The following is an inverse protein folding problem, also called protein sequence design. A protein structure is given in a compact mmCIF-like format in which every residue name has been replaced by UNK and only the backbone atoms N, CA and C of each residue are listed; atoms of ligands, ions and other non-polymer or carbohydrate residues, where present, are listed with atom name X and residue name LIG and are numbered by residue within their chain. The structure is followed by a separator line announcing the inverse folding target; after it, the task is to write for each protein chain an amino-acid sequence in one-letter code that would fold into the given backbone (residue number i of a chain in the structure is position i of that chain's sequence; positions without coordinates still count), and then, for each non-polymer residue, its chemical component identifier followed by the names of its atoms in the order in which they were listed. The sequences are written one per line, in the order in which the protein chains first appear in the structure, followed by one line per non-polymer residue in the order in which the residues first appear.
data_IF_327843599976
#
_entry.id   IF_327843599976
#
_cell.length_a   1.000
_cell.length_b   1.000
_cell.length_c   1.000
_cell.angle_alpha   90.00
_cell.angle_beta   90.00
_cell.angle_gamma   90.00
#
_symmetry.space_group_name_H-M   'P 1'
#
loop_
_entity.id
_entity.type
_entity.pdbx_description
1 polymer ?
#
# COMPACT_ATOMS: atom_id res chain seq x y z
N UNK A 1 -6.39 44.51 -26.49
CA UNK A 1 -5.46 43.61 -26.85
C UNK A 1 -4.75 43.66 -27.94
N UNK A 2 -3.34 43.80 -28.10
CA UNK A 2 -2.31 43.91 -28.85
C UNK A 2 -2.00 42.72 -29.11
N UNK A 3 -1.99 42.33 -30.75
CA UNK A 3 -1.24 41.35 -31.22
C UNK A 3 -0.51 40.24 -30.62
N UNK A 4 0.81 41.36 -30.29
CA UNK A 4 1.58 40.45 -29.31
C UNK A 4 1.61 39.67 -27.80
N UNK A 5 -0.13 40.21 -27.38
CA UNK A 5 -0.27 39.70 -26.08
C UNK A 5 -0.97 38.13 -26.43
N UNK A 6 -1.48 38.26 -27.58
CA UNK A 6 -2.42 37.39 -27.84
C UNK A 6 -1.28 36.28 -28.41
N UNK A 7 -0.19 36.22 -28.93
CA UNK A 7 0.88 35.49 -29.48
C UNK A 7 1.49 34.95 -28.24
N UNK A 8 2.16 35.90 -27.24
CA UNK A 8 2.59 35.37 -26.06
C UNK A 8 1.77 34.22 -25.39
N UNK A 9 0.15 34.95 -25.02
CA UNK A 9 -0.58 33.55 -24.52
C UNK A 9 -0.94 32.37 -25.34
N UNK A 10 -0.80 32.16 -26.43
CA UNK A 10 -0.71 31.33 -27.73
C UNK A 10 0.25 29.72 -27.25
N UNK A 11 1.76 30.65 -27.43
CA UNK A 11 2.84 30.28 -27.35
C UNK A 11 2.81 29.67 -25.38
N UNK A 12 2.08 29.98 -24.28
CA UNK A 12 1.66 29.00 -23.31
C UNK A 12 1.04 28.35 -23.04
N UNK A 13 -0.03 28.47 -23.76
CA UNK A 13 -1.04 27.24 -23.56
C UNK A 13 -0.11 25.78 -24.23
N UNK A 14 0.44 25.84 -25.30
CA UNK A 14 0.94 24.90 -25.90
C UNK A 14 2.05 24.36 -24.97
N UNK A 15 2.48 24.71 -24.03
CA UNK A 15 3.78 24.65 -23.25
C UNK A 15 3.19 23.47 -21.37
N UNK A 16 1.83 23.23 -21.58
CA UNK A 16 0.86 22.51 -20.64
C UNK A 16 1.09 21.26 -20.77
N UNK A 17 2.57 20.71 -20.51
CA UNK A 17 2.81 19.18 -20.25
C UNK A 17 1.08 18.94 -20.11
N UNK A 18 0.74 17.57 -20.39
CA UNK A 18 -0.02 16.70 -19.79
C UNK A 18 0.18 16.48 -18.12
N UNK A 19 -0.54 17.13 -17.17
CA UNK A 19 -0.52 16.57 -15.77
C UNK A 19 -1.13 15.01 -15.91
N UNK A 20 -0.22 14.41 -16.07
CA UNK A 20 -1.05 12.93 -15.84
C UNK A 20 -0.81 12.81 -14.08
N UNK A 21 -2.69 12.74 -13.57
CA UNK A 21 -2.86 12.17 -12.52
C UNK A 21 -2.35 10.88 -12.75
N UNK A 22 -1.22 10.70 -12.59
CA UNK A 22 -0.56 9.04 -12.85
C UNK A 22 -1.16 7.96 -11.75
N UNK A 23 -2.24 7.77 -11.14
CA UNK A 23 -2.97 7.09 -10.15
C UNK A 23 -3.62 5.85 -10.14
N UNK A 24 -3.68 5.97 -12.04
CA UNK A 24 -4.57 4.91 -11.89
C UNK A 24 -3.26 3.68 -12.51
N UNK A 25 -2.43 3.83 -13.11
CA UNK A 25 -1.20 2.95 -13.55
C UNK A 25 -0.36 2.30 -12.39
N UNK A 26 -0.86 3.36 -10.86
CA UNK A 26 -0.22 2.77 -9.41
C UNK A 26 -0.69 1.75 -8.88
N UNK A 27 0.26 1.33 -7.58
CA UNK A 27 -0.58 0.50 -6.55
C UNK A 27 -0.25 1.06 -5.27
N UNK A 28 -1.82 1.57 -4.66
CA UNK A 28 -1.13 2.51 -3.62
C UNK A 28 -1.23 1.57 -2.35
N UNK A 29 0.23 1.27 -1.76
CA UNK A 29 -0.01 0.67 -0.30
C UNK A 29 0.44 2.03 0.50
N UNK A 30 -0.90 1.95 1.77
CA UNK A 30 -0.92 2.59 2.75
C UNK A 30 -0.75 1.91 4.25
N UNK A 31 0.07 2.05 4.73
CA UNK A 31 0.57 1.66 6.14
C UNK A 31 0.30 2.44 7.40
N UNK A 32 -0.33 1.74 7.92
CA UNK A 32 -0.61 2.68 9.20
C UNK A 32 0.21 1.72 10.69
N UNK A 33 0.87 2.27 11.21
CA UNK A 33 1.86 1.40 12.49
C UNK A 33 1.34 1.91 13.31
N UNK A 34 0.89 0.76 14.41
CA UNK A 34 0.62 1.32 15.62
C UNK A 34 1.39 0.89 16.47
N UNK A 35 2.10 1.82 17.38
CA UNK A 35 3.39 0.53 18.60
C UNK A 35 2.95 1.02 20.10
N UNK A 36 2.79 -0.21 20.80
CA UNK A 36 2.90 -0.84 21.67
C UNK A 36 3.58 -1.10 22.80
N UNK A 37 3.74 -1.24 24.11
CA UNK A 37 4.79 -1.36 25.01
C UNK A 37 5.19 -2.74 24.81
N UNK A 38 4.31 -3.97 24.03
CA UNK A 38 4.96 -5.70 24.19
C UNK A 38 4.80 -5.95 22.66
N UNK A 39 3.80 -5.12 21.13
CA UNK A 39 3.71 -5.12 20.07
C UNK A 39 3.60 -4.14 19.44
N UNK A 40 3.70 -4.17 17.81
CA UNK A 40 3.62 -3.12 16.72
C UNK A 40 2.06 -4.11 16.33
N UNK A 41 1.88 -3.10 15.74
CA UNK A 41 -0.12 -3.65 15.14
C UNK A 41 0.61 -2.73 13.54
N UNK A 42 0.15 -3.30 12.57
CA UNK A 42 0.42 -2.95 11.03
C UNK A 42 -0.74 -3.04 10.26
N UNK A 43 -1.34 -1.90 10.16
CA UNK A 43 -2.66 -2.00 9.52
C UNK A 43 -2.48 -1.80 7.85
N UNK A 44 -2.42 -2.50 6.92
CA UNK A 44 -2.10 -2.52 5.33
C UNK A 44 -2.90 -2.38 4.13
N UNK A 45 -3.49 -1.14 3.72
CA UNK A 45 -4.67 -1.10 2.86
C UNK A 45 -4.14 -0.89 1.47
N UNK A 46 -4.17 -1.81 0.78
CA UNK A 46 -4.02 -2.01 -0.73
C UNK A 46 -4.93 -1.85 -1.67
N UNK A 47 -4.21 -0.63 -2.78
CA UNK A 47 -5.51 0.04 -3.82
C UNK A 47 -4.97 -0.13 -5.28
N UNK A 48 -4.93 -0.70 -6.25
CA UNK A 48 -4.60 -0.89 -7.39
C UNK A 48 -5.06 -0.03 -8.25
N UNK A 49 -4.63 0.69 -9.00
CA UNK A 49 -5.04 2.06 -9.97
C UNK A 49 -5.92 1.11 -11.09
N UNK A 50 -7.28 1.86 -11.58
CA UNK A 50 -7.75 1.12 -12.65
C UNK A 50 -7.41 0.89 -13.71
N UNK A 51 -6.11 0.74 -14.04
CA UNK A 51 -5.71 0.78 -15.34
C UNK A 51 -4.62 -0.83 -15.15
N UNK A 52 -4.40 -1.31 -14.27
CA UNK A 52 -3.83 -2.14 -13.36
C UNK A 52 -3.99 -3.27 -12.26
N UNK A 53 -5.38 -2.45 -12.32
CA UNK A 53 -6.67 -3.79 -11.52
C UNK A 53 -6.84 -4.92 -12.22
N UNK A 54 -6.85 -5.13 -13.60
CA UNK A 54 -7.14 -6.42 -14.40
C UNK A 54 -5.77 -7.38 -14.46
N UNK A 55 -4.19 -6.76 -14.70
CA UNK A 55 -3.08 -7.26 -13.99
C UNK A 55 -2.97 -7.50 -13.11
N UNK A 56 -3.45 -6.92 -12.05
CA UNK A 56 -3.53 -7.28 -10.46
C UNK A 56 -4.09 -8.51 -10.15
N UNK A 57 -5.55 -8.70 -10.66
CA UNK A 57 -6.66 -9.74 -10.41
C UNK A 57 -6.14 -11.20 -10.89
N UNK A 58 -5.49 -11.23 -11.87
CA UNK A 58 -4.99 -12.31 -12.84
C UNK A 58 -3.58 -12.57 -12.46
N UNK A 59 -3.24 -11.79 -11.59
CA UNK A 59 -1.93 -12.12 -10.79
C UNK A 59 -2.53 -13.11 -9.77
N UNK A 60 -3.59 -13.02 -8.86
CA UNK A 60 -4.18 -13.90 -7.87
C UNK A 60 -4.88 -14.91 -8.28
N UNK A 61 -6.13 -14.79 -9.53
CA UNK A 61 -6.55 -15.78 -9.99
C UNK A 61 -5.99 -16.59 -10.67
N UNK A 62 -5.44 -17.35 -10.19
CA UNK A 62 -4.62 -18.84 -10.13
C UNK A 62 -5.00 -19.61 -11.30
N UNK A 63 -6.36 -19.95 -10.83
CA UNK A 63 -6.84 -21.27 -11.36
C UNK A 63 -7.71 -20.69 -12.73
N UNK A 64 -8.03 -19.57 -13.12
CA UNK A 64 -8.46 -18.57 -13.91
C UNK A 64 -9.76 -18.68 -14.81
N UNK A 65 -10.77 -18.86 -13.69
CA UNK A 65 -12.17 -19.07 -13.82
C UNK A 65 -12.52 -17.46 -13.59
N UNK A 66 -11.85 -16.66 -13.48
CA UNK A 66 -12.43 -15.14 -13.41
C UNK A 66 -12.99 -14.32 -11.89
N UNK A 67 -12.87 -15.40 -10.99
CA UNK A 67 -13.33 -15.53 -9.41
C UNK A 67 -12.55 -15.51 -8.54
N UNK A 68 -11.99 -14.57 -7.49
CA UNK A 68 -10.74 -14.97 -6.60
C UNK A 68 -11.31 -15.31 -5.54
N UNK A 69 -11.37 -17.11 -4.94
CA UNK A 69 -11.55 -17.66 -4.40
C UNK A 69 -10.56 -17.34 -2.71
N UNK A 70 -11.39 -17.98 -1.55
CA UNK A 70 -10.57 -17.63 -0.35
C UNK A 70 -9.58 -18.48 -0.58
N UNK A 71 -9.23 -19.14 -1.35
CA UNK A 71 -7.54 -20.18 -1.03
C UNK A 71 -6.41 -18.87 -1.54
N UNK A 72 -6.99 -18.13 -2.70
CA UNK A 72 -6.19 -17.31 -3.71
C UNK A 72 -5.97 -16.13 -2.74
N UNK A 73 -6.64 -15.79 -2.36
CA UNK A 73 -6.98 -14.55 -1.17
C UNK A 73 -5.32 -14.76 -0.04
N UNK A 74 -5.85 -16.15 0.59
CA UNK A 74 -5.29 -16.23 1.59
C UNK A 74 -3.66 -16.39 1.19
N UNK A 75 -3.51 -17.08 -0.45
CA UNK A 75 -2.02 -17.25 -0.88
C UNK A 75 -1.44 -16.07 -1.55
N UNK A 76 -2.74 -14.88 -1.54
CA UNK A 76 -1.88 -13.57 -1.77
C UNK A 76 -1.31 -12.78 -0.67
N UNK A 77 -2.15 -13.03 0.10
CA UNK A 77 -1.63 -12.30 1.70
C UNK A 77 -0.52 -13.05 2.21
N UNK A 78 -0.32 -14.16 1.93
CA UNK A 78 1.48 -14.68 2.67
C UNK A 78 1.88 -14.13 1.25
N UNK A 79 1.92 -13.79 0.06
CA UNK A 79 2.57 -13.41 -0.41
C UNK A 79 3.07 -12.07 -0.14
N UNK A 80 2.00 -10.79 0.28
CA UNK A 80 2.33 -9.73 1.00
C UNK A 80 2.77 -10.11 1.85
N UNK A 81 2.76 -10.78 2.80
CA UNK A 81 3.53 -11.25 3.83
C UNK A 81 4.97 -11.20 4.00
N UNK A 82 5.44 -11.84 2.69
CA UNK A 82 6.52 -12.47 2.70
C UNK A 82 7.48 -11.13 2.08
N UNK A 83 7.19 -10.18 1.30
CA UNK A 83 7.26 -8.83 1.25
C UNK A 83 7.54 -7.77 2.02
N UNK A 84 6.95 -7.69 2.98
CA UNK A 84 7.20 -7.30 4.38
C UNK A 84 8.16 -7.43 5.05
N UNK A 85 9.16 -6.36 5.61
CA UNK A 85 10.07 -6.52 6.89
C UNK A 85 9.44 -5.50 7.57
N UNK A 86 9.98 -5.66 8.89
CA UNK A 86 9.85 -4.91 10.00
C UNK A 86 11.12 -5.34 11.02
N UNK A 87 11.14 -4.44 11.17
CA UNK A 87 12.55 -4.10 12.17
C UNK A 87 12.28 -3.15 13.56
N UNK A 88 12.81 -4.10 15.07
CA UNK A 88 13.01 -2.59 15.55
C UNK A 88 14.53 -2.87 16.65
N UNK A 89 14.95 -1.93 16.48
CA UNK A 89 16.45 -1.87 16.97
C UNK A 89 17.79 -2.17 16.06
N UNK A 90 16.97 -2.82 14.92
CA UNK A 90 17.52 -3.59 14.57
C UNK A 90 17.63 -5.06 14.28
N UNK A 91 16.82 -5.48 15.35
CA UNK A 91 16.51 -6.86 15.39
C UNK A 91 14.96 -7.54 14.33
N UNK A 92 15.01 -8.24 13.74
CA UNK A 92 14.12 -8.39 12.75
C UNK A 92 12.32 -9.19 13.70
N UNK A 93 11.74 -8.27 13.49
CA UNK A 93 10.61 -8.91 14.10
C UNK A 93 9.50 -9.53 13.11
N UNK A 94 8.79 -10.83 13.93
CA UNK A 94 7.76 -11.61 12.64
C UNK A 94 6.26 -10.81 12.70
N UNK A 95 5.90 -10.60 11.60
CA UNK A 95 4.85 -10.07 11.02
C UNK A 95 3.96 -11.16 10.79
N UNK A 96 3.00 -11.49 11.89
CA UNK A 96 1.90 -12.23 11.57
C UNK A 96 0.62 -11.88 11.15
N UNK A 97 -0.05 -12.60 10.27
CA UNK A 97 -1.36 -12.03 9.83
C UNK A 97 -2.38 -12.56 10.69
N UNK A 98 -3.23 -11.16 11.33
CA UNK A 98 -4.39 -11.48 12.50
C UNK A 98 -5.69 -10.99 11.43
N UNK A 99 -5.68 -9.90 10.51
CA UNK A 99 -6.88 -9.79 9.92
C UNK A 99 -6.66 -10.11 8.22
N UNK A 100 -7.41 -10.53 7.45
CA UNK A 100 -7.59 -10.15 6.34
C UNK A 100 -9.07 -9.57 5.57
N UNK A 101 -9.36 -8.65 4.87
CA UNK A 101 -10.63 -8.28 4.53
C UNK A 101 -10.50 -8.33 2.86
N UNK A 102 -10.63 -8.91 1.85
CA UNK A 102 -11.39 -8.97 0.52
C UNK A 102 -12.38 -7.95 0.37
N UNK A 103 -11.90 -7.19 -0.55
CA UNK A 103 -12.62 -6.47 -1.08
C UNK A 103 -13.47 -7.31 -2.61
N UNK A 104 -14.55 -7.17 -3.56
CA UNK A 104 -15.15 -7.34 -4.28
C UNK A 104 -14.39 -7.30 -5.42
N UNK A 105 -14.16 -8.46 -6.45
CA UNK A 105 -13.22 -7.86 -7.49
C UNK A 105 -13.46 -6.55 -8.75
N UNK A 106 -14.83 -6.87 -9.03
CA UNK A 106 -15.09 -5.41 -9.63
C UNK A 106 -15.02 -4.26 -8.81
N UNK A 107 -15.38 -3.71 -7.49
CA UNK A 107 -15.13 -2.95 -6.21
C UNK A 107 -13.48 -2.65 -6.52
N UNK A 108 -12.83 -3.71 -6.64
CA UNK A 108 -11.07 -3.49 -6.15
C UNK A 108 -10.55 -3.03 -7.63
N UNK A 109 -11.68 -3.51 -9.05
CA UNK A 109 -11.20 -2.80 -10.31
C UNK A 109 -11.46 -1.49 -10.70
N UNK A 110 -12.49 -0.97 -10.03
CA UNK A 110 -13.15 0.04 -10.14
C UNK A 110 -12.22 0.92 -9.40
N UNK A 111 -11.31 0.79 -8.48
CA UNK A 111 -11.00 1.17 -7.13
C UNK A 111 -11.74 2.08 -6.43
N UNK A 112 -12.62 1.38 -6.09
CA UNK A 112 -13.59 1.80 -5.02
C UNK A 112 -13.37 1.10 -3.72
N UNK A 113 -12.96 -0.12 -3.50
CA UNK A 113 -12.65 -0.83 -2.61
C UNK A 113 -10.95 -1.34 -2.73
N UNK A 114 -10.53 -1.66 -1.41
CA UNK A 114 -8.86 -2.15 -1.20
C UNK A 114 -8.79 -3.06 -0.68
N UNK A 115 -8.12 -3.72 -0.52
CA UNK A 115 -7.69 -5.02 0.21
C UNK A 115 -6.93 -4.54 1.94
N UNK A 116 -7.76 -5.41 2.38
CA UNK A 116 -6.75 -4.81 3.93
C UNK A 116 -6.35 -5.84 4.91
N UNK A 117 -5.09 -6.06 4.99
CA UNK A 117 -4.50 -6.89 6.34
C UNK A 117 -4.18 -6.35 7.38
N UNK A 118 -4.34 -6.88 8.53
CA UNK A 118 -3.70 -6.46 9.79
C UNK A 118 -2.54 -7.88 9.90
N UNK A 119 -1.61 -6.94 10.26
CA UNK A 119 -0.32 -8.04 10.70
C UNK A 119 0.06 -7.82 12.29
N UNK A 120 0.40 -7.99 12.92
CA UNK A 120 1.23 -7.95 14.31
C UNK A 120 2.87 -8.59 14.97
N UNK A 121 3.39 -7.98 15.21
CA UNK A 121 4.61 -8.72 15.78
C UNK A 121 4.81 -8.48 17.00
N UNK A 122 5.62 -9.25 17.83
CA UNK A 122 6.05 -9.04 19.26
C UNK A 122 6.90 -8.12 18.94
N UNK A 123 7.01 -7.07 19.94
CA UNK A 123 7.88 -6.04 20.45
C UNK A 123 8.67 -6.30 21.98
N UNK A 124 9.98 -6.60 21.59
CA UNK A 124 10.53 -7.30 22.77
C UNK A 124 11.10 -5.87 23.39
N UNK A 125 10.62 -5.87 25.19
CA UNK A 125 11.19 -4.40 25.91
C UNK A 125 12.62 -3.70 25.64
N UNK A 126 12.29 -2.51 25.76
CA UNK A 126 13.75 -1.90 25.38
C UNK A 126 14.40 -0.78 26.96
N UNK A 127 15.13 -0.61 26.48
CA UNK A 127 15.86 0.49 27.98
C UNK A 127 16.32 1.43 27.57
N UNK A 128 15.38 2.24 26.21
CA UNK A 128 16.29 3.64 25.68
C UNK A 128 14.83 4.11 24.71
N UNK A 129 15.44 5.03 24.13
CA UNK A 129 14.59 5.55 22.86
C UNK A 129 14.58 3.90 21.56
N UNK A 130 13.45 3.92 20.88
CA UNK A 130 13.68 3.08 19.85
C UNK A 130 13.52 3.50 18.70
N UNK A 131 13.73 2.73 17.78
CA UNK A 131 13.82 2.80 16.27
C UNK A 131 12.80 1.40 15.28
N UNK A 132 11.86 1.81 14.79
CA UNK A 132 11.53 1.39 13.86
C UNK A 132 11.86 1.51 12.75
N UNK A 133 12.08 0.52 12.09
CA UNK A 133 12.04 0.20 10.36
C UNK A 133 11.19 -0.48 9.76
N UNK A 134 10.59 0.25 8.86
CA UNK A 134 9.35 -0.92 7.94
C UNK A 134 9.53 -0.72 6.15
N UNK A 135 9.59 -2.04 5.87
CA UNK A 135 9.97 -1.96 4.07
C UNK A 135 9.00 -2.23 3.66
N UNK A 136 8.31 -2.14 2.67
CA UNK A 136 7.51 -2.93 1.38
C UNK A 136 8.32 -3.35 0.71
N UNK A 137 8.62 -4.34 -0.02
CA UNK A 137 9.22 -4.51 -1.10
C UNK A 137 8.18 -5.64 -2.14
N UNK A 138 6.83 -5.69 -1.91
CA UNK A 138 5.70 -5.51 -2.48
C UNK A 138 4.78 -4.85 -3.49
N UNK A 139 5.76 -5.48 -4.84
CA UNK A 139 4.90 -4.75 -6.42
C UNK A 139 5.60 -3.65 -6.56
N UNK A 140 6.91 -3.33 -6.01
CA UNK A 140 8.10 -2.55 -6.02
C UNK A 140 8.09 -1.89 -7.40
N UNK A 141 7.85 -2.83 -8.80
CA UNK A 141 7.66 -2.18 -9.70
C UNK A 141 6.60 -0.85 -10.19
N UNK A 142 5.89 -0.86 -9.25
CA UNK A 142 4.79 0.01 -9.86
C UNK A 142 3.50 0.29 -8.28
N UNK A 143 4.45 0.22 -7.59
CA UNK A 143 4.02 0.82 -5.91
C UNK A 143 4.57 2.13 -5.42
N UNK A 144 3.30 2.75 -5.04
CA UNK A 144 3.42 4.21 -4.39
C UNK A 144 3.22 3.44 -2.73
N UNK A 145 4.00 4.22 -2.14
CA UNK A 145 3.97 4.03 -0.62
C UNK A 145 3.23 5.29 0.44
N UNK A 146 2.82 5.24 1.23
CA UNK A 146 2.30 6.20 1.84
C UNK A 146 2.18 5.56 3.68
N UNK A 147 3.41 5.84 4.66
CA UNK A 147 3.57 5.31 5.89
C UNK A 147 3.24 6.49 6.98
N UNK A 148 2.48 5.86 7.85
CA UNK A 148 1.54 6.58 9.12
C UNK A 148 2.23 5.87 9.95
N UNK A 149 2.61 6.38 11.48
CA UNK A 149 2.57 6.17 12.69
C UNK A 149 1.79 6.64 13.24
N UNK A 150 1.33 5.67 13.94
CA UNK A 150 -0.07 6.33 15.17
C UNK A 150 1.22 6.65 16.40
N UNK A 151 0.86 8.04 17.21
CA UNK A 151 1.20 8.11 18.57
C UNK A 151 1.12 7.25 19.74
N UNK A 152 1.89 6.32 20.19
CA UNK A 152 2.00 5.77 21.12
C UNK A 152 0.59 5.63 22.63
N UNK A 153 -0.19 5.04 22.52
CA UNK A 153 -1.31 5.18 23.89
C UNK A 153 -0.81 4.68 25.29
N UNK A 154 0.18 3.46 25.20
CA UNK A 154 0.31 3.40 26.20
C UNK A 154 1.38 4.12 26.88
N UNK A 155 1.34 4.53 28.51
CA UNK A 155 2.07 5.43 29.52
C UNK A 155 3.25 5.12 29.26
N UNK A 156 4.66 6.38 29.22
CA UNK A 156 5.66 5.43 29.64
C UNK A 156 6.22 5.01 30.62
#
# INVERSE_FOLDING_TARGET
MSVRGIMLAAALLGLAAPASAHRLDEYLQAATIAVASDRVELHLRLTPGAEVADMFVAGIDRDGDGVLSRAEWEDYATEVQRNLSLEADGTALSLRLTGASFADVDQVKQGEAAILLDFAADLPTANGPRSLTFESRHRSDIAVYLVNALAPRDPP
#
